data_IF_281154141315
#
_entry.id   IF_281154141315
#
_cell.length_a   1.000
_cell.length_b   1.000
_cell.length_c   1.000
_cell.angle_alpha   90.00
_cell.angle_beta   90.00
_cell.angle_gamma   90.00
#
_symmetry.space_group_name_H-M   'P 1'
#
loop_
_entity.id
_entity.type
_entity.pdbx_description
1 polymer ?
#
# COMPACT_ATOMS: atom_id res chain seq x y z
N UNK A 1 -6.45 23.64 3.52
CA UNK A 1 -6.54 22.16 4.25
C UNK A 1 -7.23 21.47 5.14
N UNK A 2 -7.58 20.62 5.10
CA UNK A 2 -8.53 20.17 6.34
C UNK A 2 -8.40 18.76 6.84
N UNK A 3 -7.98 17.74 5.70
CA UNK A 3 -7.45 16.29 6.04
C UNK A 3 -6.25 15.76 5.62
N UNK A 4 -5.62 15.31 6.04
CA UNK A 4 -4.52 14.27 5.30
C UNK A 4 -4.84 12.63 5.12
N UNK A 5 -5.07 12.37 3.82
CA UNK A 5 -4.75 10.83 3.57
C UNK A 5 -4.09 10.29 2.86
N UNK A 6 -3.64 9.12 3.88
CA UNK A 6 -2.57 8.13 3.99
C UNK A 6 -2.08 7.12 3.57
N UNK A 7 -1.47 6.76 2.32
CA UNK A 7 -1.04 5.35 2.28
C UNK A 7 -0.55 4.22 3.47
N UNK A 8 -0.56 3.36 3.31
CA UNK A 8 0.15 2.36 4.47
C UNK A 8 1.77 2.32 4.25
N UNK A 9 1.58 1.39 3.38
CA UNK A 9 2.61 0.29 3.48
C UNK A 9 3.47 0.66 2.67
N UNK A 10 4.91 1.14 2.89
CA UNK A 10 5.79 1.64 2.51
C UNK A 10 5.78 3.41 3.45
N UNK A 11 4.82 3.58 3.80
CA UNK A 11 4.48 5.01 4.46
C UNK A 11 4.50 5.05 5.64
N UNK A 12 3.07 4.46 6.35
CA UNK A 12 3.34 4.49 7.88
C UNK A 12 3.48 2.78 8.78
N UNK A 13 3.25 1.73 7.59
CA UNK A 13 3.69 0.42 7.73
C UNK A 13 4.72 -0.25 7.00
N UNK A 14 6.39 -0.91 7.64
CA UNK A 14 7.24 -1.52 6.85
C UNK A 14 6.57 -2.34 5.73
N UNK A 15 7.35 -2.42 4.80
CA UNK A 15 6.74 -3.87 4.16
C UNK A 15 7.88 -5.21 4.07
N UNK A 16 8.99 -4.63 5.17
CA UNK A 16 9.69 -5.67 5.19
C UNK A 16 10.30 -6.86 4.23
N UNK A 17 10.85 -7.75 4.67
CA UNK A 17 10.86 -8.93 3.77
C UNK A 17 10.39 -10.00 4.10
N UNK A 18 9.02 -9.84 4.55
CA UNK A 18 7.65 -11.02 4.94
C UNK A 18 7.49 -11.60 3.32
N UNK A 19 7.23 -10.60 2.46
CA UNK A 19 6.65 -11.03 0.81
C UNK A 19 7.81 -11.98 0.23
N UNK A 20 9.08 -11.76 0.44
CA UNK A 20 10.32 -12.21 -0.36
C UNK A 20 10.35 -13.62 0.63
N UNK A 21 10.74 -13.72 1.94
CA UNK A 21 10.54 -15.02 2.46
C UNK A 21 9.30 -15.88 2.34
N UNK A 22 8.08 -15.08 2.46
CA UNK A 22 7.03 -16.26 2.14
C UNK A 22 7.24 -16.62 0.66
N UNK A 23 7.85 -16.10 -0.37
CA UNK A 23 8.21 -16.70 -2.16
C UNK A 23 9.58 -17.88 -1.53
N UNK A 24 10.42 -17.60 -0.84
CA UNK A 24 11.80 -18.49 -0.51
C UNK A 24 10.91 -19.85 -0.10
N UNK A 25 9.66 -19.54 1.27
CA UNK A 25 9.17 -20.80 1.72
C UNK A 25 8.49 -22.21 0.60
N UNK A 26 7.90 -21.11 -0.25
CA UNK A 26 7.23 -21.64 -0.96
C UNK A 26 8.05 -22.51 -1.88
N UNK A 27 9.20 -21.76 -2.60
CA UNK A 27 10.26 -22.70 -3.45
C UNK A 27 11.05 -23.86 -2.96
N UNK A 28 11.02 -23.67 -1.58
CA UNK A 28 11.91 -24.49 -0.66
C UNK A 28 10.86 -26.14 -0.16
N UNK A 29 9.32 -25.70 -0.10
CA UNK A 29 8.29 -26.97 -0.18
C UNK A 29 8.54 -27.13 -1.44
N UNK A 30 8.89 -26.97 -2.65
CA UNK A 30 8.80 -27.64 -3.80
C UNK A 30 10.08 -28.06 -4.08
N UNK A 31 10.93 -27.82 -3.67
CA UNK A 31 12.81 -28.65 -3.91
C UNK A 31 12.96 -27.79 -4.80
N UNK A 32 12.58 -26.18 -5.24
CA UNK A 32 12.41 -25.90 -6.81
C UNK A 32 14.11 -24.95 -6.41
N UNK A 33 14.79 -24.99 -7.85
CA UNK A 33 15.98 -24.59 -7.89
C UNK A 33 15.98 -23.17 -8.71
N UNK A 34 14.31 -22.02 -8.85
CA UNK A 34 14.37 -20.81 -9.31
C UNK A 34 15.04 -19.96 -8.28
N UNK A 35 15.39 -19.25 -8.42
CA UNK A 35 15.97 -17.68 -8.01
C UNK A 35 14.60 -17.23 -7.44
N UNK A 36 14.49 -16.92 -5.96
CA UNK A 36 13.54 -16.82 -5.14
C UNK A 36 13.20 -15.17 -5.64
N UNK A 37 14.04 -14.52 -6.15
CA UNK A 37 14.48 -12.87 -6.44
C UNK A 37 13.95 -12.66 -7.66
N UNK A 38 14.25 -13.69 -9.01
CA UNK A 38 13.53 -13.54 -9.57
C UNK A 38 12.41 -14.06 -10.18
N UNK A 39 11.52 -14.93 -9.03
CA UNK A 39 10.45 -15.31 -9.11
C UNK A 39 9.34 -14.25 -8.40
N UNK A 40 9.86 -13.78 -7.15
CA UNK A 40 9.16 -12.55 -6.69
C UNK A 40 9.19 -11.36 -7.83
N UNK A 41 10.25 -10.65 -8.48
CA UNK A 41 10.43 -9.80 -9.32
C UNK A 41 9.16 -10.26 -10.29
N UNK A 42 8.91 -11.45 -11.06
CA UNK A 42 7.84 -11.81 -11.77
C UNK A 42 6.56 -11.65 -10.96
N UNK A 43 6.05 -12.04 -9.93
CA UNK A 43 5.03 -11.98 -9.37
C UNK A 43 4.73 -10.81 -9.04
N UNK A 44 5.68 -9.76 -8.29
CA UNK A 44 5.43 -8.20 -8.55
C UNK A 44 4.63 -8.09 -9.93
N UNK A 45 4.86 -8.14 -11.03
CA UNK A 45 4.92 -7.90 -11.93
C UNK A 45 3.41 -8.29 -12.30
N UNK A 46 2.98 -9.27 -12.47
CA UNK A 46 1.32 -10.02 -12.61
C UNK A 46 0.61 -9.54 -12.02
N UNK A 47 0.99 -9.28 -10.57
CA UNK A 47 -0.05 -8.49 -9.25
C UNK A 47 -0.53 -7.36 -9.90
N UNK A 48 0.26 -6.62 -9.96
CA UNK A 48 0.59 -4.82 -11.00
C UNK A 48 -0.43 -4.80 -11.95
N UNK A 49 0.22 -5.99 -12.58
CA UNK A 49 -0.87 -5.95 -14.52
C UNK A 49 -2.49 -6.07 -13.90
N UNK A 50 -2.74 -6.99 -13.06
CA UNK A 50 -3.60 -7.57 -12.48
C UNK A 50 -4.79 -6.97 -11.64
N UNK A 51 -4.48 -6.06 -10.90
CA UNK A 51 -4.62 -4.48 -9.94
C UNK A 51 -4.89 -3.42 -11.12
N UNK A 52 -4.68 -3.39 -12.73
CA UNK A 52 -4.59 -2.44 -13.34
C UNK A 52 -6.40 -3.09 -14.36
N UNK A 53 -6.36 -4.57 -14.34
CA UNK A 53 -7.83 -4.88 -15.45
C UNK A 53 -9.04 -4.47 -14.91
N UNK A 54 -9.73 -4.47 -15.70
CA UNK A 54 -11.31 -3.79 -15.82
C UNK A 54 -12.00 -4.21 -14.67
N UNK A 55 -12.16 -5.83 -14.20
CA UNK A 55 -12.69 -6.36 -13.52
C UNK A 55 -11.79 -6.25 -12.28
N UNK A 56 -12.28 -6.16 -11.19
CA UNK A 56 -11.60 -5.23 -9.62
C UNK A 56 -11.79 -6.87 -9.44
N UNK A 57 -10.95 -7.34 -8.48
CA UNK A 57 -10.13 -8.33 -8.07
C UNK A 57 -9.62 -8.27 -6.47
N UNK A 58 -10.10 -8.82 -5.15
CA UNK A 58 -9.29 -8.62 -4.30
C UNK A 58 -7.61 -8.99 -4.39
N UNK A 59 -6.70 -8.40 -3.34
CA UNK A 59 -5.56 -8.77 -3.47
C UNK A 59 -5.49 -10.34 -3.38
N UNK A 60 -6.27 -11.25 -2.09
CA UNK A 60 -6.33 -12.11 -1.90
C UNK A 60 -6.37 -13.46 -3.82
N UNK A 61 -7.25 -12.98 -4.22
CA UNK A 61 -7.97 -13.44 -5.89
C UNK A 61 -6.45 -13.45 -6.17
N UNK A 62 -6.18 -11.76 -6.73
CA UNK A 62 -5.13 -11.35 -7.53
C UNK A 62 -3.68 -12.53 -7.08
N UNK A 63 -3.45 -12.46 -6.02
CA UNK A 63 -2.37 -13.59 -5.34
C UNK A 63 -2.44 -15.08 -5.67
N UNK A 64 -3.68 -15.92 -5.62
CA UNK A 64 -3.99 -17.01 -6.02
C UNK A 64 -3.31 -17.41 -7.63
N UNK A 65 -4.41 -16.45 -8.38
CA UNK A 65 -4.59 -16.35 -9.79
C UNK A 65 -2.91 -16.09 -10.43
N UNK A 66 -2.39 -15.10 -9.67
CA UNK A 66 -0.50 -14.62 -9.85
C UNK A 66 0.04 -16.06 -9.53
N UNK A 67 -0.22 -16.82 -8.00
CA UNK A 67 0.81 -17.85 -8.14
C UNK A 67 -0.27 -19.35 -9.01
N UNK A 68 -0.85 -19.14 -9.21
CA UNK A 68 -1.40 -20.19 -10.30
C UNK A 68 -0.58 -20.07 -11.43
N UNK A 69 -0.80 -18.75 -12.27
CA UNK A 69 0.21 -18.73 -13.79
C UNK A 69 1.71 -18.67 -13.28
N UNK A 70 2.18 -18.13 -12.50
CA UNK A 70 3.76 -18.64 -12.31
C UNK A 70 4.16 -20.13 -11.98
N UNK A 71 3.31 -21.20 -11.35
CA UNK A 71 3.34 -22.31 -11.38
C UNK A 71 3.18 -22.94 -12.44
N UNK A 72 2.64 -23.09 -13.21
CA UNK A 72 2.24 -23.60 -14.41
C UNK A 72 3.84 -22.96 -15.78
N UNK A 73 3.66 -21.56 -15.79
CA UNK A 73 4.98 -20.93 -16.37
C UNK A 73 6.42 -21.94 -16.01
N UNK A 74 6.30 -21.89 -14.35
CA UNK A 74 7.47 -22.44 -14.19
C UNK A 74 7.66 -24.22 -14.16
N UNK A 75 6.33 -24.62 -14.42
CA UNK A 75 6.30 -26.30 -14.24
C UNK A 75 6.39 -26.74 -13.11
N UNK A 76 6.15 -25.77 -12.07
CA UNK A 76 5.65 -26.58 -9.99
C UNK A 76 4.72 -27.05 -10.39
N UNK A 77 4.51 -28.71 -10.01
CA UNK A 77 4.02 -29.30 -9.27
C UNK A 77 3.69 -28.89 -7.96
N UNK A 78 2.43 -28.79 -7.32
CA UNK A 78 1.89 -28.82 -6.24
C UNK A 78 0.42 -27.79 -5.87
N UNK A 79 -0.28 -27.61 -4.77
CA UNK A 79 -1.35 -27.30 -4.59
C UNK A 79 -0.80 -25.70 -4.49
N UNK A 80 -0.99 -24.70 -5.39
CA UNK A 80 -0.58 -23.58 -5.36
C UNK A 80 -2.07 -22.12 -3.96
N UNK A 81 -2.90 -23.19 -4.23
CA UNK A 81 -4.30 -22.77 -3.02
C UNK A 81 -3.34 -22.63 -1.91
N UNK A 82 -3.01 -23.66 -2.10
CA UNK A 82 -2.39 -23.99 -0.11
C UNK A 82 -1.26 -23.25 0.12
N UNK A 83 -0.33 -23.20 -0.96
CA UNK A 83 0.79 -22.29 -0.93
C UNK A 83 0.89 -20.55 -0.66
N UNK A 84 -0.44 -20.34 -1.17
CA UNK A 84 -0.74 -19.01 -1.67
C UNK A 84 -1.00 -18.42 -0.15
N UNK A 85 -1.00 -19.06 1.20
CA UNK A 85 -1.57 -18.79 2.24
C UNK A 85 -0.22 -18.57 3.23
N UNK A 86 0.87 -18.71 2.57
CA UNK A 86 2.02 -18.50 2.75
C UNK A 86 2.30 -17.30 2.47
N UNK A 87 1.83 -16.43 1.99
CA UNK A 87 2.07 -14.97 1.41
C UNK A 87 1.15 -14.36 1.88
N UNK A 88 -0.25 -14.65 2.03
CA UNK A 88 -1.61 -14.48 2.77
C UNK A 88 -0.64 -14.03 4.03
N UNK A 89 -0.48 -14.59 4.75
CA UNK A 89 0.38 -14.79 6.19
C UNK A 89 1.35 -14.05 6.31
N UNK A 90 2.41 -13.81 5.16
CA UNK A 90 2.79 -12.44 5.45
C UNK A 90 2.70 -11.43 5.43
N UNK A 91 1.09 -10.78 5.00
CA UNK A 91 0.85 -9.33 5.04
C UNK A 91 0.61 -8.66 6.49
N UNK A 92 0.55 -10.14 7.27
CA UNK A 92 0.38 -9.74 8.43
C UNK A 92 0.87 -9.08 9.69
N UNK A 93 0.71 -8.82 10.89
CA UNK A 93 2.04 -8.47 11.94
C UNK A 93 3.02 -7.72 11.45
N UNK A 94 2.95 -6.32 10.22
CA UNK A 94 3.62 -5.78 10.11
C UNK A 94 4.01 -4.79 11.02
N UNK A 95 5.18 -3.99 10.90
CA UNK A 95 5.99 -3.13 11.89
C UNK A 95 5.68 -1.83 11.34
N UNK A 96 5.00 -0.90 12.70
CA UNK A 96 5.06 0.21 12.16
C UNK A 96 6.24 1.09 12.04
N UNK A 97 6.19 2.33 11.58
CA UNK A 97 7.67 3.14 11.08
C UNK A 97 7.64 3.67 12.98
N UNK A 98 8.94 3.86 13.87
CA UNK A 98 9.10 4.61 14.82
C UNK A 98 8.37 5.79 14.99
N UNK A 99 8.52 6.81 14.34
CA UNK A 99 7.84 8.23 14.36
C UNK A 99 6.46 8.27 13.71
N UNK A 100 5.38 6.51 13.64
CA UNK A 100 4.04 7.38 13.20
C UNK A 100 3.31 7.41 14.05
N UNK A 101 3.48 6.88 15.49
CA UNK A 101 2.45 7.21 16.22
C UNK A 101 2.28 8.16 16.67
N UNK A 102 3.37 8.72 17.19
CA UNK A 102 3.55 10.46 17.74
C UNK A 102 3.38 11.29 16.55
N UNK A 103 3.30 11.28 14.83
CA UNK A 103 3.47 12.42 14.40
C UNK A 103 1.86 11.95 14.07
N UNK A 104 0.90 10.76 13.71
CA UNK A 104 -0.41 10.58 13.65
C UNK A 104 -0.96 11.51 14.94
N UNK A 105 -0.64 11.43 16.13
CA UNK A 105 -1.12 11.77 16.81
C UNK A 105 -1.67 13.51 17.08
N UNK A 106 -0.08 14.26 16.27
CA UNK A 106 0.37 15.41 16.45
C UNK A 106 -0.56 15.92 15.21
N UNK A 107 -0.78 15.22 14.20
CA UNK A 107 -1.75 15.93 12.88
C UNK A 107 -2.94 15.46 13.28
N UNK A 108 -3.27 14.75 14.14
CA UNK A 108 -5.12 14.32 14.34
C UNK A 108 -5.79 15.07 15.03
N UNK A 109 -4.89 16.20 15.09
CA UNK A 109 -5.22 17.54 16.47
C UNK A 109 -5.75 18.62 15.88
N UNK A 110 -5.42 18.78 14.71
CA UNK A 110 -5.48 19.48 13.61
C UNK A 110 -5.94 19.64 12.13
N UNK A 111 -6.02 18.38 12.04
CA UNK A 111 -6.34 17.54 10.99
C UNK A 111 -7.19 16.20 10.44
N UNK A 112 -8.33 16.27 9.69
CA UNK A 112 -8.74 14.80 9.38
C UNK A 112 -7.67 13.67 8.65
N UNK A 113 -7.45 12.72 9.64
CA UNK A 113 -6.38 11.72 9.68
C UNK A 113 -7.48 10.56 8.74
N UNK A 114 -6.57 10.23 7.28
CA UNK A 114 -8.00 9.40 6.79
C UNK A 114 -7.03 8.20 6.11
N UNK A 115 -7.30 7.00 5.94
CA UNK A 115 -6.09 5.86 5.39
C UNK A 115 -6.90 5.82 4.35
N UNK A 116 -6.26 5.68 3.01
CA UNK A 116 -6.24 5.39 1.68
C UNK A 116 -5.42 4.27 1.09
N UNK A 117 -5.23 3.42 1.15
CA UNK A 117 -4.07 2.06 0.92
C UNK A 117 -4.78 0.59 0.29
N UNK A 118 -3.95 0.60 -0.49
CA UNK A 118 -4.00 -0.56 -2.05
C UNK A 118 -3.51 -2.12 -1.43
N UNK A 119 -5.06 -2.45 -0.73
CA UNK A 119 -5.09 -3.69 -0.02
C UNK A 119 -5.98 -4.12 0.34
N UNK A 120 -6.85 -5.57 0.97
CA UNK A 120 -7.79 -5.97 1.05
C UNK A 120 -7.67 -5.65 2.34
N UNK A 121 -8.92 -5.38 3.08
CA UNK A 121 -10.04 -4.75 4.88
C UNK A 121 -8.90 -5.36 5.67
N UNK A 122 -9.17 -6.74 5.59
CA UNK A 122 -8.52 -7.71 6.63
C UNK A 122 -7.38 -7.71 7.33
N UNK A 123 -6.35 -8.23 6.39
CA UNK A 123 -5.48 -8.06 6.84
C UNK A 123 -4.56 -6.39 7.08
N UNK A 124 -5.21 -5.37 6.68
CA UNK A 124 -4.70 -3.74 7.00
C UNK A 124 -5.31 -3.39 8.80
N UNK A 125 -6.67 -4.30 8.83
CA UNK A 125 -6.82 -4.17 10.69
C UNK A 125 -5.99 -4.58 11.24
N UNK A 126 -5.81 -6.38 11.11
CA UNK A 126 -4.96 -6.55 11.73
C UNK A 126 -3.33 -6.36 12.04
N UNK A 127 -2.96 -5.17 11.03
CA UNK A 127 -1.58 -4.61 11.47
C UNK A 127 -1.75 -3.72 12.38
N UNK A 128 -3.10 -2.78 11.78
CA UNK A 128 -3.69 -1.54 12.71
C UNK A 128 -3.68 -2.37 14.18
N UNK A 129 -4.38 -3.13 14.80
CA UNK A 129 -4.51 -4.01 15.65
C UNK A 129 -3.00 -4.24 16.44
N UNK A 130 -2.95 -4.96 15.60
CA UNK A 130 -1.16 -5.45 16.33
C UNK A 130 -0.08 -4.57 16.00
N UNK A 131 -0.33 -3.27 15.60
CA UNK A 131 0.74 -1.86 16.38
C UNK A 131 -0.23 -1.00 17.31
N UNK A 132 -1.50 -1.41 17.54
CA UNK A 132 -1.75 -0.48 18.29
C UNK A 132 -2.57 0.95 17.81
N UNK A 133 -2.39 1.12 16.18
CA UNK A 133 -3.51 2.02 15.42
C UNK A 133 -4.91 2.06 15.76
N UNK A 134 -5.02 3.37 15.55
CA UNK A 134 -6.75 3.69 15.38
C UNK A 134 -7.19 4.53 14.84
N UNK A 135 -7.19 4.54 13.65
CA UNK A 135 -8.43 5.29 12.34
C UNK A 135 -9.61 5.81 12.17
N UNK A 136 -9.80 6.64 12.59
CA UNK A 136 -11.95 7.12 12.22
C UNK A 136 -12.41 6.67 10.55
N UNK A 137 -11.34 6.53 9.61
CA UNK A 137 -11.80 6.69 8.54
C UNK A 137 -10.90 5.65 7.64
N UNK A 138 -11.29 4.63 7.49
CA UNK A 138 -10.44 3.58 6.71
C UNK A 138 -10.93 3.49 4.92
N UNK A 139 -9.89 3.93 3.95
CA UNK A 139 -10.40 3.35 2.85
C UNK A 139 -9.10 2.45 1.88
N UNK A 140 -9.81 0.63 1.57
CA UNK A 140 -9.19 0.42 0.87
C UNK A 140 -9.71 0.03 -0.73
N UNK A 141 -8.84 -0.98 -1.14
CA UNK A 141 -8.94 -0.94 -2.42
C UNK A 141 -10.23 -2.19 -2.50
N UNK A 142 -10.53 -2.97 -2.08
CA UNK A 142 -11.49 -3.81 -1.70
C UNK A 142 -12.21 -3.16 -1.32
N UNK A 143 -12.50 -2.37 -0.33
CA UNK A 143 -13.81 -1.43 0.09
C UNK A 143 -14.64 -0.56 -0.85
N UNK A 144 -13.12 0.05 -1.48
CA UNK A 144 -13.93 0.54 -3.10
C UNK A 144 -13.97 0.49 -4.03
N UNK A 145 -14.06 -1.36 -4.24
CA UNK A 145 -13.56 -1.80 -5.49
C UNK A 145 -13.10 -1.04 -7.02
N UNK A 146 -11.94 -1.04 -6.49
CA UNK A 146 -10.72 0.36 -7.13
C UNK A 146 -9.38 0.42 -6.42
N UNK A 147 -8.61 0.22 -7.23
CA UNK A 147 -6.72 0.33 -7.43
C UNK A 147 -6.55 1.63 -7.86
N UNK A 148 -6.03 2.17 -6.29
CA UNK A 148 -5.03 3.31 -7.35
C UNK A 148 -3.93 2.95 -8.10
N UNK A 149 -3.54 3.44 -9.37
CA UNK A 149 -4.02 4.85 -9.11
C UNK A 149 -5.11 5.33 -10.01
N UNK A 150 -6.41 4.33 -10.32
CA UNK A 150 -7.94 4.66 -10.77
C UNK A 150 -8.35 5.88 -10.10
N UNK A 151 -8.59 6.96 -10.87
CA UNK A 151 -9.17 8.21 -10.48
C UNK A 151 -10.46 7.99 -9.52
N UNK A 152 -11.37 6.81 -9.77
CA UNK A 152 -12.56 6.85 -8.96
C UNK A 152 -12.16 6.15 -7.42
N UNK A 153 -11.10 5.62 -7.41
CA UNK A 153 -10.13 5.49 -6.03
C UNK A 153 -10.77 7.08 -4.75
N UNK A 154 -9.68 7.78 -5.78
CA UNK A 154 -9.33 9.60 -4.76
C UNK A 154 -10.76 10.23 -4.70
N UNK A 155 -11.60 9.82 -6.33
CA UNK A 155 -12.86 10.94 -6.36
C UNK A 155 -13.85 10.33 -5.27
N UNK A 156 -13.40 8.51 -5.04
CA UNK A 156 -14.78 8.18 -3.93
C UNK A 156 -14.81 8.79 -2.86
N UNK A 157 -13.34 8.66 -2.25
CA UNK A 157 -12.92 9.06 -0.75
C UNK A 157 -13.35 10.83 -0.73
N UNK A 158 -13.27 11.66 -1.80
CA UNK A 158 -13.62 13.21 -1.34
C UNK A 158 -14.54 13.42 -1.54
N UNK A 159 -15.51 12.61 -2.59
CA UNK A 159 -17.10 12.63 -2.35
C UNK A 159 -17.68 12.21 -1.21
N UNK A 160 -17.21 11.11 -0.34
CA UNK A 160 -17.96 10.84 0.59
C UNK A 160 -17.59 11.10 2.33
N UNK A 161 -16.00 11.90 1.89
CA UNK A 161 -15.40 12.59 2.81
C UNK A 161 -16.06 14.11 3.01
N UNK A 162 -16.77 14.32 1.54
CA UNK A 162 -17.33 15.80 1.60
C UNK A 162 -16.16 17.14 1.40
N UNK A 163 -14.77 16.44 0.67
CA UNK A 163 -14.02 17.27 0.78
C UNK A 163 -13.51 17.89 -1.07
N UNK A 164 -13.41 19.30 -1.33
CA UNK A 164 -12.77 18.99 -2.33
C UNK A 164 -10.95 19.08 -2.46
N UNK A 165 -10.32 18.69 -3.82
CA UNK A 165 -9.07 18.34 -3.72
C UNK A 165 -8.30 19.39 -3.30
N UNK A 166 -8.12 20.29 -3.35
CA UNK A 166 -7.47 21.32 -2.78
C UNK A 166 -7.49 21.33 -1.25
N UNK A 167 -8.26 21.29 -0.80
CA UNK A 167 -8.53 20.48 0.64
C UNK A 167 -7.82 19.52 1.83
N UNK A 168 -7.23 18.85 0.37
CA UNK A 168 -6.68 17.58 1.13
C UNK A 168 -4.92 17.39 0.89
N UNK A 169 -4.36 16.90 1.57
CA UNK A 169 -3.01 16.66 1.23
C UNK A 169 -3.10 14.97 1.06
N UNK A 170 -2.32 14.34 0.26
CA UNK A 170 -2.03 12.69 -0.07
C UNK A 170 -0.87 12.59 0.05
N UNK A 171 -0.55 11.76 0.99
CA UNK A 171 0.97 11.41 1.60
C UNK A 171 0.94 9.81 1.49
N UNK A 172 1.77 9.49 -0.08
CA UNK A 172 2.49 8.20 0.33
C UNK A 172 3.95 8.34 -0.32
N UNK A 173 4.53 6.70 -0.68
CA UNK A 173 6.18 6.25 -1.15
C UNK A 173 5.89 5.89 -2.85
N UNK A 174 4.54 5.59 -3.59
CA UNK A 174 4.39 5.17 -4.57
C UNK A 174 4.58 6.46 -5.42
N UNK A 175 5.49 6.91 -6.45
CA UNK A 175 5.31 7.92 -7.57
C UNK A 175 4.49 8.21 -7.85
N UNK A 176 3.83 6.77 -8.68
CA UNK A 176 2.64 6.68 -9.65
C UNK A 176 1.24 7.19 -9.08
N UNK A 177 0.96 5.96 -8.10
CA UNK A 177 -0.10 5.63 -6.96
C UNK A 177 -0.34 7.16 -6.04
N UNK A 178 0.73 7.43 -5.66
CA UNK A 178 0.51 8.31 -4.51
C UNK A 178 0.72 9.84 -4.81
N UNK A 179 1.64 9.96 -6.10
CA UNK A 179 1.83 11.37 -6.43
C UNK A 179 1.20 11.98 -7.66
N UNK A 180 1.42 11.16 -8.59
CA UNK A 180 1.07 11.44 -9.92
C UNK A 180 -0.51 11.37 -10.11
N UNK A 181 -1.08 10.24 -10.28
CA UNK A 181 -2.69 10.57 -9.75
C UNK A 181 -2.97 11.08 -9.04
N UNK A 182 -3.08 11.42 -7.70
CA UNK A 182 -4.19 12.63 -7.25
C UNK A 182 -3.35 13.92 -7.52
N UNK A 183 -1.92 14.24 -7.94
CA UNK A 183 -2.25 15.29 -8.39
C UNK A 183 -2.89 16.08 -9.90
N UNK A 184 -3.05 14.95 -10.59
CA UNK A 184 -3.59 14.96 -11.72
C UNK A 184 -5.09 15.49 -11.16
N UNK A 185 -5.64 14.75 -10.25
CA UNK A 185 -6.70 15.57 -9.70
C UNK A 185 -6.90 16.89 -8.80
N UNK A 186 -5.80 17.72 -9.00
CA UNK A 186 -5.47 18.75 -8.23
C UNK A 186 -5.65 18.71 -6.71
N UNK A 187 -5.05 17.17 -6.51
CA UNK A 187 -4.62 17.24 -4.61
C UNK A 187 -3.36 17.34 -4.69
N UNK A 188 -2.84 18.06 -3.35
CA UNK A 188 -1.83 18.45 -2.96
C UNK A 188 -0.85 17.14 -2.69
N UNK A 189 0.38 16.86 -2.84
CA UNK A 189 0.91 15.63 -2.77
C UNK A 189 2.05 15.48 -1.41
N UNK A 190 2.35 14.56 -0.99
CA UNK A 190 4.05 14.28 -0.29
C UNK A 190 4.52 13.28 -0.12
N UNK A 191 5.69 12.91 -1.09
CA UNK A 191 6.03 12.04 -1.02
C UNK A 191 6.84 11.40 -0.12
N UNK A 192 6.81 10.34 0.90
CA UNK A 192 7.79 9.95 1.61
C UNK A 192 9.00 9.16 1.21
N UNK A 193 9.93 9.77 0.67
CA UNK A 193 11.05 9.27 0.41
C UNK A 193 12.16 8.81 1.45
N UNK A 194 11.89 7.71 2.18
CA UNK A 194 12.94 7.30 2.92
C UNK A 194 14.23 6.70 2.53
N UNK A 195 14.44 6.69 1.26
CA UNK A 195 15.29 5.76 0.63
C UNK A 195 16.55 7.16 0.82
N UNK A 196 15.76 8.01 0.45
CA UNK A 196 16.42 9.57 0.29
C UNK A 196 17.16 9.41 -1.34
N UNK A 197 16.22 9.05 -2.22
CA UNK A 197 16.55 8.75 -3.26
C UNK A 197 17.05 10.13 -4.16
N UNK A 198 16.36 11.32 -3.56
CA UNK A 198 15.86 12.48 -4.27
C UNK A 198 14.88 13.02 -5.56
N UNK A 199 14.41 11.62 -5.61
CA UNK A 199 13.74 11.71 -6.87
C UNK A 199 12.36 13.02 -6.86
N UNK A 200 11.97 13.78 -8.02
CA UNK A 200 10.90 14.71 -8.09
C UNK A 200 10.24 14.03 -9.08
N UNK A 201 8.34 14.37 -8.77
CA UNK A 201 7.43 13.43 -9.52
C UNK A 201 6.56 14.58 -9.94
N UNK A 202 6.52 15.91 -9.09
CA UNK A 202 5.64 17.27 -9.18
C UNK A 202 5.00 17.00 -7.84
N UNK A 203 5.28 16.29 -7.09
CA UNK A 203 4.83 16.52 -5.65
C UNK A 203 4.63 18.38 -5.01
N UNK A 204 4.07 18.22 -4.36
CA UNK A 204 4.14 19.74 -3.06
C UNK A 204 5.27 19.53 -2.16
N UNK A 205 5.10 18.38 -1.54
CA UNK A 205 6.32 18.43 -0.39
C UNK A 205 7.08 16.75 -0.89
N UNK A 206 8.27 16.98 -0.06
CA UNK A 206 9.16 16.09 0.34
C UNK A 206 10.09 15.59 1.21
N UNK A 207 9.55 14.76 2.18
CA UNK A 207 10.11 14.20 3.27
C UNK A 207 10.46 12.55 3.23
N UNK A 208 11.10 12.52 4.49
CA UNK A 208 12.19 11.45 4.46
C UNK A 208 10.89 10.57 5.59
N UNK A 209 10.36 10.97 6.14
CA UNK A 209 9.63 10.05 6.99
C UNK A 209 8.50 10.98 7.49
N UNK A 210 7.33 10.99 8.06
CA UNK A 210 5.92 11.68 8.16
C UNK A 210 6.19 12.23 9.48
N UNK A 211 7.56 12.03 10.29
CA UNK A 211 7.41 13.56 11.40
C UNK A 211 7.51 15.05 10.72
N UNK A 212 8.15 14.92 9.94
CA UNK A 212 8.31 16.15 9.10
C UNK A 212 7.32 16.94 8.47
N UNK A 213 6.14 16.09 8.58
CA UNK A 213 4.73 17.05 8.23
C UNK A 213 4.16 18.06 9.30
N UNK A 214 4.75 17.64 10.56
CA UNK A 214 4.30 18.67 11.44
C UNK A 214 4.67 20.37 11.69
N UNK A 215 5.89 19.93 11.10
CA UNK A 215 6.69 21.40 11.10
C UNK A 215 6.30 22.22 9.87
N UNK A 216 5.74 21.39 8.64
CA UNK A 216 5.61 22.10 7.46
C UNK A 216 3.91 22.47 7.35
N UNK A 217 2.95 21.29 8.31
CA UNK A 217 2.03 21.88 8.39
C UNK A 217 1.35 22.86 9.21
N UNK A 218 2.46 22.94 10.26
CA UNK A 218 1.99 23.89 11.60
C UNK A 218 1.37 23.34 12.42
N UNK A 219 1.75 22.29 13.04
CA UNK A 219 1.16 21.18 14.00
C UNK A 219 2.41 20.79 14.97
#
# INVERSE_FOLDING_TARGET
>A
MKAVLFDVYGTLISTGTGSINAVKSILAKKHSEIEPEAFYAEWKQLHKKRMRQTLFLTEREIFMKDLAELYSVYGIAGDYKEDVKIMLESLYNRTVYPEVPEAINRLSKKYEVIIASNTDTEPLLQNFDYNGLVFGKIYTSEGLMAYKPNPKFYLTILNECGYSPEEVLYVGDSCEEDIIAPSQLGIKTALVDRKKSGNEYGQTFSINDISQLCPILGC
#
